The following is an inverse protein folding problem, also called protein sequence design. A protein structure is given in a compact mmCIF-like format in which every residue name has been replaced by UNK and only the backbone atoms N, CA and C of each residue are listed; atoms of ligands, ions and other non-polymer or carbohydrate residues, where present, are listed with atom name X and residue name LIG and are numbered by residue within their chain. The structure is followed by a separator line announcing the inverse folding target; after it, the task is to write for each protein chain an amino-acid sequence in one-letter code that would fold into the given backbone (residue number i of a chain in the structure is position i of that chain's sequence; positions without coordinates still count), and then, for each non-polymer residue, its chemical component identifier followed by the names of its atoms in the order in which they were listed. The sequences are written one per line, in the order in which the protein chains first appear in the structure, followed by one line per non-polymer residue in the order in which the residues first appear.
data_IF_903874205556
#
_entry.id   IF_903874205556
#
_cell.length_a   1.000
_cell.length_b   1.000
_cell.length_c   1.000
_cell.angle_alpha   90.00
_cell.angle_beta   90.00
_cell.angle_gamma   90.00
#
_symmetry.space_group_name_H-M   'P 1'
#
loop_
_entity.id
_entity.type
_entity.pdbx_description
1 polymer ?
#
# COMPACT_ATOMS: atom_id res chain seq x y z
N UNK A 1 -20.96 -17.47 14.96
CA UNK A 1 -20.77 -15.37 15.02
C UNK A 1 -19.67 -14.18 15.22
N UNK A 2 -18.73 -14.15 14.78
CA UNK A 2 -17.55 -12.91 15.09
C UNK A 2 -18.13 -11.73 14.68
N UNK A 3 -18.62 -10.63 15.56
CA UNK A 3 -18.85 -10.12 15.72
C UNK A 3 -17.62 -9.05 14.69
N UNK A 4 -18.28 -8.66 13.93
CA UNK A 4 -17.43 -7.48 12.71
C UNK A 4 -17.32 -5.87 13.44
N UNK A 5 -16.03 -6.26 14.27
CA UNK A 5 -15.49 -4.92 14.81
C UNK A 5 -15.66 -3.97 13.89
N UNK A 6 -16.51 -2.87 13.70
CA UNK A 6 -17.02 -1.82 12.88
C UNK A 6 -15.15 -0.98 12.84
N UNK A 7 -14.66 -0.87 12.02
CA UNK A 7 -13.20 -0.36 11.43
C UNK A 7 -13.41 1.12 11.72
N UNK A 8 -13.63 1.63 13.23
CA UNK A 8 -13.23 3.19 13.35
C UNK A 8 -12.28 3.46 12.33
N UNK A 9 -12.61 4.66 10.87
CA UNK A 9 -11.67 5.07 10.57
C UNK A 9 -10.54 5.52 11.17
N UNK A 10 -8.98 4.76 10.94
CA UNK A 10 -8.12 5.11 11.70
C UNK A 10 -7.60 6.60 10.82
N UNK A 11 -6.88 7.55 11.91
CA UNK A 11 -6.72 9.08 11.64
C UNK A 11 -5.19 8.74 10.24
N UNK A 12 -5.87 9.70 9.03
CA UNK A 12 -4.65 9.72 8.00
C UNK A 12 -3.50 9.60 8.68
N UNK A 13 -2.41 8.71 8.72
CA UNK A 13 -0.73 8.14 9.24
C UNK A 13 -0.62 9.71 8.55
N UNK A 14 0.15 10.15 8.86
CA UNK A 14 0.40 11.39 8.97
C UNK A 14 2.29 11.47 9.65
N UNK A 15 2.54 10.65 10.21
CA UNK A 15 4.52 10.83 10.60
C UNK A 15 4.51 9.10 10.83
N UNK A 16 5.93 9.25 11.15
CA UNK A 16 6.25 7.74 11.39
C UNK A 16 5.48 7.21 12.71
N UNK A 17 5.24 7.36 13.81
CA UNK A 17 4.34 7.01 14.66
C UNK A 17 3.20 5.98 14.78
N UNK A 18 2.74 7.46 14.14
CA UNK A 18 1.09 7.30 13.36
C UNK A 18 1.27 5.58 12.44
N UNK A 19 2.22 5.82 11.49
CA UNK A 19 2.16 4.44 10.36
C UNK A 19 2.83 3.11 11.83
N UNK A 20 3.62 3.66 12.06
CA UNK A 20 4.25 2.55 13.05
C UNK A 20 3.00 1.41 14.39
N UNK A 21 2.31 2.73 14.76
CA UNK A 21 1.32 2.29 15.53
C UNK A 21 0.02 1.30 14.80
N UNK A 22 -0.50 1.70 13.47
CA UNK A 22 -0.91 1.55 12.49
C UNK A 22 -0.41 -0.07 12.14
N UNK A 23 0.70 -0.40 11.65
CA UNK A 23 1.14 -1.45 11.64
C UNK A 23 1.52 -2.70 12.92
N UNK A 24 1.31 -1.92 14.15
CA UNK A 24 1.61 -2.73 14.88
C UNK A 24 0.17 -3.76 15.18
N UNK A 25 -0.97 -2.85 15.31
CA UNK A 25 -2.41 -3.68 15.82
C UNK A 25 -2.13 -4.60 14.88
N UNK A 26 -1.95 -4.48 14.03
CA UNK A 26 -2.03 -5.62 12.67
C UNK A 26 -1.59 -6.62 12.77
N UNK A 27 -0.31 -6.79 13.42
CA UNK A 27 0.84 -7.76 13.34
C UNK A 27 0.27 -8.78 13.86
N UNK A 28 -0.33 -9.20 15.12
CA UNK A 28 -1.18 -10.20 15.54
C UNK A 28 -2.40 -11.54 14.74
N UNK A 29 -2.90 -10.42 13.91
CA UNK A 29 -3.69 -10.90 13.33
C UNK A 29 -2.67 -11.66 11.43
N UNK A 30 -1.54 -10.63 11.42
CA UNK A 30 -0.82 -11.40 9.88
C UNK A 30 0.16 -12.31 10.45
N UNK A 31 0.09 -12.89 11.87
CA UNK A 31 0.91 -13.77 12.08
C UNK A 31 -0.21 -15.02 11.74
N UNK A 32 -1.94 -14.94 12.09
CA UNK A 32 -2.45 -15.94 11.98
C UNK A 32 -2.80 -16.38 10.83
N UNK A 33 -2.96 -15.33 9.94
CA UNK A 33 -3.30 -15.25 9.07
C UNK A 33 -1.87 -15.67 7.87
N UNK A 34 -0.58 -15.89 8.06
CA UNK A 34 0.38 -16.42 7.63
C UNK A 34 0.75 -17.15 6.16
N UNK A 35 0.62 -18.35 7.08
CA UNK A 35 0.12 -19.80 6.51
C UNK A 35 -1.17 -19.84 5.22
N UNK A 36 -1.75 -19.18 5.70
CA UNK A 36 -3.00 -19.08 4.73
C UNK A 36 -2.39 -18.37 3.82
N UNK A 37 -1.86 -17.26 3.90
CA UNK A 37 -1.53 -16.40 2.47
C UNK A 37 -0.47 -17.30 1.99
N UNK A 38 0.60 -17.60 2.59
CA UNK A 38 1.03 -18.88 1.51
C UNK A 38 0.22 -19.37 0.76
N UNK A 39 -0.53 -20.61 1.43
CA UNK A 39 -1.31 -21.20 0.82
C UNK A 39 -2.15 -20.89 -0.54
N UNK A 40 -2.88 -19.56 -0.33
CA UNK A 40 -3.32 -18.80 -1.28
C UNK A 40 -2.22 -18.11 -2.26
N UNK A 41 -1.38 -18.02 -2.44
CA UNK A 41 -0.54 -17.34 -3.06
C UNK A 41 -0.85 -16.02 -3.46
N UNK A 42 -1.71 -15.46 -2.80
CA UNK A 42 -1.55 -14.27 -2.67
C UNK A 42 -2.05 -13.97 -1.18
N UNK A 43 -2.33 -12.35 -0.87
CA UNK A 43 -2.43 -11.59 0.05
C UNK A 43 -3.57 -12.41 0.92
N UNK A 44 -4.24 -12.28 1.90
CA UNK A 44 -5.35 -12.55 2.54
C UNK A 44 -6.60 -11.43 2.34
N UNK A 45 -7.73 -11.87 2.00
CA UNK A 45 -8.78 -10.29 1.89
C UNK A 45 -8.98 -9.91 3.03
N UNK A 46 -8.82 -10.53 4.48
CA UNK A 46 -8.82 -9.24 5.52
C UNK A 46 -7.74 -8.70 5.80
N UNK A 47 -6.57 -9.34 5.71
CA UNK A 47 -5.16 -8.32 5.43
C UNK A 47 -5.07 -7.09 4.32
N UNK A 48 -5.90 -7.55 2.98
CA UNK A 48 -5.92 -6.55 2.12
C UNK A 48 -7.42 -5.14 2.72
N UNK A 49 -8.20 -5.52 3.29
CA UNK A 49 -8.91 -4.93 3.78
C UNK A 49 -8.28 -4.32 5.08
N UNK A 50 -7.97 -4.80 6.08
CA UNK A 50 -7.26 -3.65 7.23
C UNK A 50 -6.07 -2.86 6.69
N UNK A 51 -5.19 -3.10 5.67
CA UNK A 51 -4.43 -2.44 5.07
C UNK A 51 -5.13 -1.18 4.04
N UNK A 52 -5.72 -1.60 3.88
CA UNK A 52 -7.02 -0.33 3.30
C UNK A 52 -7.31 0.82 4.11
N UNK A 53 -7.60 0.34 5.02
CA UNK A 53 -8.54 0.69 6.63
C UNK A 53 -7.90 1.94 7.18
N UNK A 54 -7.04 1.11 7.15
CA UNK A 54 -5.11 1.78 8.10
C UNK A 54 -4.69 2.91 6.75
N UNK A 55 -4.93 2.73 5.67
CA UNK A 55 -4.35 4.03 4.53
C UNK A 55 -2.90 3.46 4.59
N UNK A 56 -2.04 2.60 4.80
CA UNK A 56 -0.90 2.07 5.18
C UNK A 56 -0.14 2.27 3.42
N UNK A 57 -1.17 1.43 2.82
CA UNK A 57 -0.60 1.47 1.16
C UNK A 57 -0.31 2.50 0.59
N UNK A 58 -0.77 3.71 1.00
CA UNK A 58 -0.95 5.06 0.25
C UNK A 58 -0.23 6.06 1.13
N UNK A 59 0.70 5.56 2.22
CA UNK A 59 1.64 6.45 2.85
C UNK A 59 2.03 7.61 2.12
N UNK A 60 3.32 7.12 1.25
CA UNK A 60 3.76 7.72 0.23
C UNK A 60 2.97 8.77 -0.56
N UNK A 61 1.98 8.73 -0.93
CA UNK A 61 0.79 9.22 -2.20
C UNK A 61 1.15 11.16 -1.92
N UNK A 62 1.19 11.73 -2.65
CA UNK A 62 1.21 13.10 -2.25
C UNK A 62 0.23 14.06 -1.55
N UNK A 63 -0.02 14.45 -0.66
CA UNK A 63 -1.12 15.02 0.49
C UNK A 63 -2.33 15.60 -0.51
N UNK A 64 -1.90 16.01 -1.55
CA UNK A 64 -2.96 16.78 -2.48
C UNK A 64 -4.50 15.86 -2.60
N UNK A 65 -3.64 14.06 -2.35
CA UNK A 65 -4.71 13.12 -2.90
C UNK A 65 -5.74 12.77 -1.67
N UNK A 66 -5.00 13.37 -0.61
CA UNK A 66 -6.30 12.80 0.66
C UNK A 66 -4.88 12.10 1.41
N UNK A 67 -3.80 12.04 1.16
CA UNK A 67 -3.19 10.41 2.24
C UNK A 67 -1.74 11.51 3.07
N UNK A 68 -0.87 10.90 4.04
CA UNK A 68 -0.22 11.35 4.77
C UNK A 68 1.15 12.38 3.67
N UNK A 69 1.89 11.69 3.16
CA UNK A 69 2.70 12.01 2.39
C UNK A 69 4.04 11.83 3.69
N UNK A 70 3.82 10.75 4.07
CA UNK A 70 5.42 10.01 5.15
C UNK A 70 6.78 10.40 4.49
N UNK A 71 7.39 10.71 5.18
CA UNK A 71 8.77 10.44 4.84
C UNK A 71 9.45 9.17 4.44
N UNK A 72 10.19 9.04 3.06
CA UNK A 72 10.61 7.36 2.95
C UNK A 72 11.16 6.60 3.48
N UNK A 73 11.82 6.80 4.64
CA UNK A 73 12.29 6.11 5.73
C UNK A 73 11.59 5.88 6.53
N UNK A 74 10.68 6.22 7.05
CA UNK A 74 9.20 5.78 7.62
C UNK A 74 8.42 4.90 6.96
N UNK A 75 8.15 4.81 5.88
CA UNK A 75 7.67 3.63 4.93
C UNK A 75 8.58 2.33 4.84
N UNK A 76 10.12 2.33 4.84
CA UNK A 76 10.67 1.75 5.15
C UNK A 76 11.11 0.83 6.10
N UNK A 77 10.69 1.06 7.53
CA UNK A 77 10.28 0.92 9.10
C UNK A 77 8.62 0.31 8.96
N UNK A 78 8.00 1.32 7.72
CA UNK A 78 6.64 0.16 7.97
C UNK A 78 6.70 -1.40 7.70
N UNK A 79 7.51 -1.07 6.62
CA UNK A 79 7.70 -2.82 5.79
C UNK A 79 8.63 -3.61 6.68
N UNK A 80 9.47 -2.94 7.41
CA UNK A 80 10.46 -4.01 7.98
C UNK A 80 9.36 -4.63 9.97
N UNK A 81 8.58 -3.41 10.10
CA UNK A 81 7.57 -4.20 11.19
C UNK A 81 6.28 -5.30 10.44
N UNK A 82 6.36 -4.67 9.18
CA UNK A 82 5.04 -5.61 8.27
C UNK A 82 5.55 -6.65 8.40
N UNK A 83 7.04 -7.06 8.39
CA UNK A 83 7.87 -8.34 7.90
C UNK A 83 7.71 -9.00 9.38
N UNK A 84 7.12 -8.79 10.29
CA UNK A 84 6.83 -9.21 11.98
C UNK A 84 6.42 -10.25 11.81
N UNK A 85 4.85 -10.01 11.15
CA UNK A 85 3.83 -9.98 10.97
C UNK A 85 3.42 -11.84 9.64
N UNK A 86 4.34 -10.80 8.80
CA UNK A 86 3.98 -11.86 7.31
C UNK A 86 4.83 -10.94 6.37
N UNK A 87 5.95 -11.60 5.75
CA UNK A 87 6.89 -11.09 4.94
C UNK A 87 6.49 -10.64 3.86
N UNK A 88 5.35 -11.60 3.06
CA UNK A 88 4.73 -11.60 1.29
C UNK A 88 4.00 -10.06 1.65
N UNK A 89 3.28 -9.81 2.79
CA UNK A 89 2.21 -8.84 3.55
C UNK A 89 2.89 -7.44 3.28
N UNK A 90 4.57 -8.03 3.95
CA UNK A 90 4.84 -6.46 4.19
C UNK A 90 5.76 -6.00 2.63
N UNK A 91 6.39 -7.38 1.88
CA UNK A 91 6.72 -6.79 0.06
C UNK A 91 5.22 -6.01 -0.66
N UNK A 92 3.92 -6.93 -0.26
CA UNK A 92 3.45 -6.28 -1.30
C UNK A 92 2.73 -5.04 -0.53
N UNK A 93 2.44 -4.71 0.34
CA UNK A 93 2.19 -3.30 0.63
C UNK A 93 3.42 -2.32 0.67
N UNK A 94 4.42 -2.65 0.84
CA UNK A 94 5.33 -1.54 0.52
C UNK A 94 5.88 -1.46 -0.88
N UNK A 95 5.19 -2.33 -1.70
CA UNK A 95 5.40 -1.98 -3.21
C UNK A 95 4.01 -1.35 -3.77
N UNK A 96 2.88 -1.32 -3.37
CA UNK A 96 2.03 -0.34 -3.30
C UNK A 96 2.42 1.08 -2.85
N UNK A 97 3.16 1.09 -1.62
CA UNK A 97 3.14 2.68 -1.35
C UNK A 97 4.10 3.01 -2.55
N UNK A 98 5.36 2.70 -2.69
CA UNK A 98 6.46 2.54 -3.58
C UNK A 98 5.94 3.06 -5.43
N UNK A 99 5.18 2.58 -5.75
CA UNK A 99 4.64 2.87 -6.79
C UNK A 99 3.45 4.45 -7.03
N UNK A 100 2.74 4.58 -5.60
CA UNK A 100 1.93 5.90 -5.18
C UNK A 100 3.25 6.67 -5.49
N UNK A 101 4.42 6.42 -4.69
CA UNK A 101 5.58 7.72 -4.76
C UNK A 101 6.34 7.77 -6.27
N UNK A 102 6.28 6.41 -7.33
CA UNK A 102 6.82 6.65 -8.20
C UNK A 102 5.63 7.44 -9.41
N UNK A 103 4.46 7.29 -9.12
CA UNK A 103 3.06 7.57 -9.64
C UNK A 103 3.06 9.78 -9.22
N UNK A 104 3.63 9.64 -7.88
CA UNK A 104 3.79 11.04 -7.51
C UNK A 104 4.33 11.66 -8.39
N UNK A 105 5.52 11.43 -9.25
CA UNK A 105 6.76 12.16 -10.25
C UNK A 105 6.61 12.50 -11.53
N UNK A 106 5.70 11.53 -12.09
CA UNK A 106 4.69 11.43 -13.45
C UNK A 106 4.16 13.28 -13.50
N UNK A 107 3.78 13.47 -14.59
CA UNK A 107 2.65 14.78 -14.83
C UNK A 107 1.42 14.26 -14.39
N UNK A 108 0.89 15.95 -13.84
CA UNK A 108 -0.12 15.92 -13.19
C UNK A 108 -1.27 15.05 -13.76
N UNK A 109 -1.35 15.03 -14.97
CA UNK A 109 -2.38 14.49 -16.16
C UNK A 109 -2.19 13.34 -16.12
N UNK A 110 -1.48 12.28 -15.71
CA UNK A 110 -1.16 11.03 -15.15
C UNK A 110 -1.76 10.94 -14.28
N UNK A 111 -1.53 11.36 -12.93
CA UNK A 111 -1.84 11.15 -11.67
C UNK A 111 -3.64 11.66 -11.49
N UNK A 112 -4.10 12.48 -12.21
CA UNK A 112 -5.29 13.07 -12.40
C UNK A 112 -6.02 11.80 -12.82
N UNK A 113 -5.48 11.16 -14.04
CA UNK A 113 -6.30 10.08 -14.82
C UNK A 113 -6.05 8.57 -13.54
N UNK A 114 -5.37 8.34 -12.90
CA UNK A 114 -5.47 7.86 -11.85
C UNK A 114 -6.29 8.08 -10.75
N UNK A 115 -5.98 9.18 -9.91
CA UNK A 115 -6.68 9.22 -9.17
C UNK A 115 -7.53 10.27 -8.63
N UNK A 116 -7.47 10.76 -9.88
CA UNK A 116 -8.80 12.23 -9.72
C UNK A 116 -10.30 11.42 -9.36
N UNK A 117 -10.62 10.40 -9.85
CA UNK A 117 -11.40 10.06 -9.38
C UNK A 117 -11.88 9.39 -8.03
N UNK A 118 -11.05 8.32 -8.00
CA UNK A 118 -10.63 7.66 -6.68
C UNK A 118 -9.06 7.63 -5.92
N UNK A 119 -9.38 8.68 -4.89
CA UNK A 119 -7.41 8.44 -4.58
C UNK A 119 -7.23 7.40 -4.00
N UNK A 120 -7.98 6.33 -3.77
CA UNK A 120 -7.60 5.33 -3.11
C UNK A 120 -7.15 3.89 -4.12
N UNK A 121 -7.36 4.22 -4.78
CA UNK A 121 -6.76 3.50 -6.26
C UNK A 121 -5.40 2.80 -5.63
N UNK A 122 -5.18 1.45 -6.26
CA UNK A 122 -4.26 1.12 -6.21
C UNK A 122 -3.13 0.99 -7.03
N UNK A 123 -2.06 0.91 -7.09
CA UNK A 123 -1.24 0.89 -8.24
C UNK A 123 -0.28 -0.56 -8.29
N UNK A 124 -0.39 -1.54 -8.94
CA UNK A 124 0.82 -2.57 -9.16
C UNK A 124 1.52 -2.24 -10.45
N UNK A 125 2.80 -2.31 -10.69
CA UNK A 125 3.54 -2.75 -11.56
C UNK A 125 4.37 -4.00 -11.35
N UNK A 126 4.86 -4.91 -12.47
CA UNK A 126 6.12 -5.60 -12.42
C UNK A 126 6.87 -4.99 -13.70
N UNK A 127 7.90 -4.67 -13.22
CA UNK A 127 9.15 -4.58 -14.07
C UNK A 127 10.11 -5.72 -14.13
N UNK A 128 9.21 -6.21 -15.42
CA UNK A 128 9.91 -7.46 -16.16
C UNK A 128 11.06 -7.09 -17.36
N UNK A 129 11.88 -7.20 -17.20
CA UNK A 129 13.15 -6.94 -18.46
C UNK A 129 13.66 -8.11 -18.63
N UNK A 130 13.30 -8.33 -20.22
CA UNK A 130 12.93 -7.56 -21.20
C UNK A 130 11.49 -7.93 -21.63
N UNK A 131 10.34 -7.96 -20.92
CA UNK A 131 9.54 -8.71 -21.56
C UNK A 131 8.15 -7.92 -22.40
N UNK A 132 8.65 -6.59 -22.59
CA UNK A 132 7.42 -5.16 -23.68
C UNK A 132 8.21 -5.15 -24.48
N UNK A 133 7.97 -4.86 -25.58
CA UNK A 133 8.08 -4.07 -26.88
C UNK A 133 7.69 -2.96 -27.16
N UNK A 134 8.31 -1.62 -27.53
CA UNK A 134 7.50 -0.51 -27.69
C UNK A 134 7.73 0.24 -28.98
N UNK A 135 7.40 0.61 -29.26
CA UNK A 135 7.90 1.56 -30.92
C UNK A 135 7.44 2.93 -30.38
N UNK A 136 7.74 3.89 -30.54
CA UNK A 136 7.34 5.30 -31.03
C UNK A 136 6.24 5.76 -32.23
N UNK A 137 4.98 6.15 -31.68
CA UNK A 137 3.95 6.40 -32.57
C UNK A 137 3.78 8.27 -32.50
N UNK A 138 2.79 8.82 -33.15
CA UNK A 138 2.49 9.74 -33.03
C UNK A 138 1.29 10.14 -31.79
N UNK A 139 1.94 10.83 -30.75
CA UNK A 139 1.72 10.94 -29.51
C UNK A 139 2.01 9.82 -28.52
N UNK A 140 3.02 8.65 -28.43
CA UNK A 140 3.20 7.92 -27.79
C UNK A 140 3.94 6.66 -28.39
#
# INVERSE_FOLDING_TARGET
MRRATMVVASPVPSDRNDVLEGVRVMIPALKERAERTEELRHLHPDTIAELKANRLMRVLQPARWGSGEVDYAAAIEMLMELARGCASTAWCAFNYASHNWMLGMFAPQAQEAVWGKDPTRFLSASLVFPAGRAERAPGG
#
